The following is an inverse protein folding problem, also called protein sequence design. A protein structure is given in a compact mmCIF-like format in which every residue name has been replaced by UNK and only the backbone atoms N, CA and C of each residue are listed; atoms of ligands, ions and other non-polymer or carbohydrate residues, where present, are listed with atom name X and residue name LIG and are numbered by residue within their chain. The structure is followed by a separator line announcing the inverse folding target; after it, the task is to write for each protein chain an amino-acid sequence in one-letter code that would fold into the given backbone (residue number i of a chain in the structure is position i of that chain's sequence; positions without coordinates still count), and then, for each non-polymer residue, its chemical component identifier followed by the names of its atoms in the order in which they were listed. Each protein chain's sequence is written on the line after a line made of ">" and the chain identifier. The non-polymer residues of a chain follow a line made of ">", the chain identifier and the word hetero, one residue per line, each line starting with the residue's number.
data_IF_771116620566
#
_entry.id   IF_771116620566
#
_cell.length_a   1.000
_cell.length_b   1.000
_cell.length_c   1.000
_cell.angle_alpha   90.00
_cell.angle_beta   90.00
_cell.angle_gamma   90.00
#
_symmetry.space_group_name_H-M   'P 1'
#
loop_
_entity.id
_entity.type
_entity.pdbx_description
1 polymer ?
#
# COMPACT_ATOMS: atom_id res chain seq x y z
N UNK A 1 -22.60 -8.93 12.37
CA UNK A 1 -23.67 -8.02 12.72
C UNK A 1 -23.65 -7.70 14.01
N UNK A 2 -24.16 -6.86 14.57
CA UNK A 2 -24.61 -6.84 15.84
C UNK A 2 -26.39 -6.26 15.61
N UNK A 3 -27.21 -6.97 16.91
CA UNK A 3 -28.42 -6.81 16.53
C UNK A 3 -29.23 -5.90 17.81
N UNK A 4 -30.16 -5.87 17.65
CA UNK A 4 -31.15 -5.54 18.65
C UNK A 4 -31.88 -6.78 19.14
N UNK A 5 -32.24 -7.64 17.96
CA UNK A 5 -32.66 -9.29 18.08
C UNK A 5 -32.57 -9.79 17.22
N UNK A 6 -30.74 -10.81 17.43
CA UNK A 6 -30.15 -11.70 17.01
C UNK A 6 -31.05 -12.55 16.05
N UNK A 7 -32.31 -12.86 16.39
CA UNK A 7 -32.78 -14.12 16.03
C UNK A 7 -33.53 -13.72 14.68
N UNK A 8 -34.42 -12.51 15.07
CA UNK A 8 -35.35 -11.72 14.30
C UNK A 8 -34.25 -10.88 12.85
N UNK A 9 -33.07 -10.49 13.07
CA UNK A 9 -32.08 -10.26 12.34
C UNK A 9 -31.80 -11.95 11.40
N UNK A 10 -31.97 -12.51 12.02
CA UNK A 10 -30.87 -13.84 11.29
C UNK A 10 -32.40 -14.83 10.27
N UNK A 11 -33.69 -14.65 11.22
CA UNK A 11 -34.55 -15.31 10.25
C UNK A 11 -34.66 -13.92 9.12
N UNK A 12 -34.79 -12.50 9.13
CA UNK A 12 -35.07 -11.74 7.96
C UNK A 12 -34.00 -11.94 6.96
N UNK A 13 -32.39 -12.39 6.94
CA UNK A 13 -31.28 -12.45 6.33
C UNK A 13 -31.72 -13.80 5.23
N UNK A 14 -32.06 -14.65 6.24
CA UNK A 14 -32.73 -16.00 5.85
C UNK A 14 -33.47 -16.07 5.29
N UNK A 15 -34.44 -15.59 5.18
CA UNK A 15 -36.14 -15.59 4.13
C UNK A 15 -36.25 -14.45 3.16
N UNK A 16 -35.78 -13.17 3.14
CA UNK A 16 -35.00 -12.27 2.40
C UNK A 16 -34.57 -12.60 1.49
N UNK A 17 -33.11 -12.87 2.16
CA UNK A 17 -31.75 -12.52 1.12
C UNK A 17 -31.04 -13.70 0.93
N UNK A 18 -31.88 -14.94 1.08
CA UNK A 18 -31.62 -16.80 1.00
C UNK A 18 -30.33 -17.15 1.76
N UNK A 19 -30.22 -16.28 3.04
CA UNK A 19 -29.28 -17.13 3.61
C UNK A 19 -29.38 -18.59 4.23
N UNK A 20 -28.29 -19.61 4.16
CA UNK A 20 -28.53 -20.99 4.31
C UNK A 20 -27.85 -20.92 5.67
N UNK A 21 -29.13 -21.62 6.94
CA UNK A 21 -28.83 -21.78 8.28
C UNK A 21 -27.78 -22.44 8.30
N UNK A 22 -26.40 -21.99 8.56
CA UNK A 22 -25.50 -22.95 9.57
C UNK A 22 -24.69 -22.85 10.52
N UNK A 23 -23.78 -23.48 11.56
CA UNK A 23 -24.15 -23.38 12.60
C UNK A 23 -21.83 -23.25 12.78
N UNK A 24 -21.59 -22.15 13.02
CA UNK A 24 -19.96 -22.64 13.25
C UNK A 24 -19.16 -22.94 14.28
N UNK A 25 -18.44 -24.64 13.84
CA UNK A 25 -17.67 -25.52 14.87
C UNK A 25 -19.37 -25.66 15.90
N UNK A 26 -20.09 -25.66 15.51
CA UNK A 26 -21.36 -26.25 16.31
C UNK A 26 -21.57 -24.94 17.98
N UNK A 27 -20.64 -24.06 17.69
CA UNK A 27 -21.29 -22.65 18.82
C UNK A 27 -21.68 -21.42 18.40
N UNK A 28 -22.00 -21.48 17.40
CA UNK A 28 -22.32 -19.85 17.06
C UNK A 28 -23.18 -19.98 15.69
N UNK A 29 -24.41 -19.89 15.65
CA UNK A 29 -24.99 -20.02 14.81
C UNK A 29 -25.19 -19.00 13.95
N UNK A 30 -25.79 -19.25 12.82
CA UNK A 30 -25.68 -18.10 11.16
C UNK A 30 -25.74 -18.38 10.43
N UNK A 31 -25.72 -17.67 9.26
CA UNK A 31 -25.78 -17.77 7.57
C UNK A 31 -24.56 -18.15 6.84
N UNK A 32 -24.67 -18.57 6.00
CA UNK A 32 -23.53 -18.96 4.36
C UNK A 32 -24.82 -18.29 3.84
N UNK A 33 -23.62 -17.46 2.82
CA UNK A 33 -24.06 -16.84 1.54
C UNK A 33 -22.93 -16.81 0.64
N UNK A 34 -22.36 -18.22 -0.01
CA UNK A 34 -22.00 -18.80 -1.17
C UNK A 34 -20.22 -18.64 -0.64
N UNK A 35 -20.20 -19.28 0.50
CA UNK A 35 -19.42 -19.52 1.23
C UNK A 35 -18.73 -18.30 2.12
N UNK A 36 -19.47 -16.99 2.22
CA UNK A 36 -18.91 -16.33 3.08
C UNK A 36 -20.16 -16.23 4.54
N UNK A 37 -19.31 -16.43 5.79
CA UNK A 37 -19.98 -16.29 6.91
C UNK A 37 -20.98 -15.03 7.20
N UNK A 38 -22.26 -15.18 7.77
CA UNK A 38 -22.87 -13.93 7.89
C UNK A 38 -23.18 -14.74 9.45
N UNK A 39 -22.70 -13.74 10.29
CA UNK A 39 -22.95 -14.17 12.42
C UNK A 39 -23.05 -12.46 12.34
N UNK A 40 -24.30 -13.00 13.40
CA UNK A 40 -24.97 -12.52 14.02
C UNK A 40 -24.82 -11.75 15.89
N UNK A 41 -24.70 -11.14 16.31
CA UNK A 41 -24.59 -11.10 18.10
C UNK A 41 -25.92 -9.84 18.62
N UNK A 42 -25.52 -9.87 20.14
CA UNK A 42 -26.46 -9.56 20.27
C UNK A 42 -26.02 -7.97 20.77
N UNK A 43 -26.61 -6.88 20.55
CA UNK A 43 -26.22 -5.54 20.83
C UNK A 43 -26.73 -4.80 21.90
N UNK A 44 -25.89 -5.00 23.44
CA UNK A 44 -26.51 -4.42 24.90
C UNK A 44 -27.11 -3.32 25.09
N UNK A 45 -26.80 -2.39 24.24
CA UNK A 45 -27.35 -0.85 24.29
C UNK A 45 -28.90 -0.88 23.90
N UNK A 46 -29.56 -1.20 23.07
CA UNK A 46 -30.61 -1.34 22.54
C UNK A 46 -30.53 -1.49 20.65
N UNK A 47 -31.34 -0.77 19.90
CA UNK A 47 -31.25 -1.01 18.96
C UNK A 47 -30.23 0.17 18.43
N UNK A 48 -29.11 -0.37 17.11
CA UNK A 48 -28.07 0.16 17.14
C UNK A 48 -28.22 1.30 15.50
N UNK A 49 -28.64 2.22 15.76
CA UNK A 49 -28.75 3.55 15.26
C UNK A 49 -28.33 2.92 13.70
N UNK A 50 -28.99 3.85 12.54
CA UNK A 50 -28.21 3.34 11.21
C UNK A 50 -26.99 3.65 10.86
N UNK A 51 -26.52 2.57 9.89
CA UNK A 51 -25.51 2.44 8.98
C UNK A 51 -24.97 3.43 8.22
N UNK A 52 -26.38 4.16 7.35
CA UNK A 52 -25.68 5.29 6.24
C UNK A 52 -24.98 6.30 7.11
N UNK A 53 -23.85 6.84 6.42
CA UNK A 53 -22.92 7.86 6.39
C UNK A 53 -21.87 6.87 7.70
N UNK A 54 -21.80 5.80 8.42
CA UNK A 54 -20.52 4.99 8.59
C UNK A 54 -19.80 4.66 8.43
N UNK A 55 -18.55 3.84 9.31
CA UNK A 55 -17.23 3.33 8.77
C UNK A 55 -17.69 1.83 7.77
N UNK A 56 -18.87 1.23 8.03
CA UNK A 56 -20.14 0.73 7.79
C UNK A 56 -20.96 1.34 6.78
N UNK A 57 -21.30 1.87 5.65
CA UNK A 57 -21.90 2.71 5.29
C UNK A 57 -23.74 1.50 4.71
N UNK A 58 -22.81 0.23 4.62
CA UNK A 58 -23.96 -0.75 3.96
C UNK A 58 -23.24 -2.44 4.00
N UNK A 59 -24.31 -3.17 3.68
CA UNK A 59 -24.15 -4.55 3.56
C UNK A 59 -24.34 -5.16 2.33
N UNK A 60 -23.39 -5.39 1.35
CA UNK A 60 -23.59 -5.84 -0.08
C UNK A 60 -23.86 -6.84 -0.50
N UNK A 61 -24.90 -7.12 -1.35
CA UNK A 61 -25.26 -8.82 -2.32
C UNK A 61 -25.19 -8.28 -3.78
N UNK A 62 -24.46 -9.05 -4.96
CA UNK A 62 -24.74 -9.59 -5.73
C UNK A 62 -25.18 -10.21 -6.62
N UNK A 63 -25.86 -9.96 -7.08
CA UNK A 63 -26.99 -10.91 -8.30
C UNK A 63 -27.02 -10.70 -9.64
N UNK A 64 -27.10 -12.02 -10.07
CA UNK A 64 -26.82 -11.86 -11.60
C UNK A 64 -27.51 -11.01 -12.63
N UNK A 65 -28.96 -10.75 -11.80
CA UNK A 65 -29.90 -9.76 -12.64
C UNK A 65 -30.84 -8.90 -11.84
N UNK A 66 -30.18 -7.73 -11.57
CA UNK A 66 -31.01 -6.83 -10.81
C UNK A 66 -32.50 -6.31 -10.85
N UNK A 67 -33.07 -6.81 -12.20
CA UNK A 67 -34.36 -6.24 -11.62
C UNK A 67 -35.62 -7.97 -11.54
N UNK A 68 -35.29 -8.62 -11.78
CA UNK A 68 -35.38 -9.46 -11.23
C UNK A 68 -35.18 -10.40 -9.96
N UNK A 69 -33.95 -9.79 -9.24
CA UNK A 69 -34.13 -9.87 -7.68
C UNK A 69 -34.86 -8.71 -7.33
N UNK A 70 -34.85 -7.86 -7.33
CA UNK A 70 -35.77 -6.72 -7.08
C UNK A 70 -37.37 -7.07 -6.98
N UNK A 71 -37.78 -7.53 -8.38
CA UNK A 71 -38.93 -7.71 -8.75
C UNK A 71 -39.55 -8.67 -7.10
N UNK A 72 -38.51 -9.90 -7.21
CA UNK A 72 -38.46 -10.93 -6.04
C UNK A 72 -39.00 -10.25 -4.85
N UNK A 73 -37.27 -9.48 -4.23
CA UNK A 73 -37.65 -8.57 -3.07
C UNK A 73 -39.35 -7.94 -2.77
N UNK A 74 -39.39 -7.51 -3.79
CA UNK A 74 -40.74 -6.73 -3.68
C UNK A 74 -42.00 -7.93 -3.37
N UNK A 75 -41.41 -8.92 -3.89
CA UNK A 75 -42.78 -10.17 -3.60
C UNK A 75 -42.73 -10.41 -2.01
N UNK A 76 -41.53 -10.57 -1.58
CA UNK A 76 -41.55 -10.83 -0.12
C UNK A 76 -41.50 -9.59 0.85
N UNK A 77 -41.69 -8.46 0.23
CA UNK A 77 -42.90 -7.21 1.12
C UNK A 77 -41.29 -6.50 1.10
N UNK A 78 -40.27 -6.22 0.76
CA UNK A 78 -39.44 -5.28 0.63
C UNK A 78 -39.44 -4.12 0.04
N UNK A 79 -39.27 -3.16 0.66
CA UNK A 79 -38.98 -1.40 -0.26
C UNK A 79 -38.05 -1.12 -0.61
N UNK A 80 -37.38 -0.39 -1.29
CA UNK A 80 -36.41 0.18 -1.07
C UNK A 80 -36.03 1.48 -1.34
N UNK A 81 -35.01 1.66 -0.65
CA UNK A 81 -34.64 2.96 -0.57
C UNK A 81 -34.30 3.91 -1.28
N UNK A 82 -33.32 2.96 -2.83
CA UNK A 82 -33.01 3.61 -3.71
C UNK A 82 -33.19 2.49 -4.93
N UNK A 83 -34.46 2.48 -5.87
CA UNK A 83 -34.52 1.35 -6.95
C UNK A 83 -33.90 1.31 -7.90
N UNK A 84 -33.73 0.52 -8.48
CA UNK A 84 -32.97 -0.39 -9.30
C UNK A 84 -32.06 1.68 -10.42
N UNK A 85 -30.54 1.58 -10.19
CA UNK A 85 -30.06 2.37 -11.03
C UNK A 85 -28.96 2.52 -11.20
N UNK A 86 -28.30 3.10 -12.29
CA UNK A 86 -27.22 3.03 -12.72
C UNK A 86 -26.76 4.13 -11.57
N UNK A 87 -25.65 4.32 -11.36
CA UNK A 87 -25.07 5.64 -10.58
C UNK A 87 -24.49 6.73 -11.14
N UNK A 88 -25.09 8.12 -10.98
CA UNK A 88 -24.57 9.15 -11.90
C UNK A 88 -23.12 9.67 -11.18
N UNK A 89 -22.53 9.89 -12.13
CA UNK A 89 -20.81 9.92 -11.75
C UNK A 89 -19.79 8.42 -11.28
N UNK A 90 -20.57 7.50 -11.53
CA UNK A 90 -19.98 6.32 -10.52
C UNK A 90 -19.08 5.83 -11.90
N UNK A 91 -18.13 5.20 -11.48
CA UNK A 91 -16.95 4.61 -12.61
C UNK A 91 -17.32 2.91 -12.82
N UNK A 92 -18.60 2.68 -12.41
CA UNK A 92 -18.84 1.51 -12.82
C UNK A 92 -20.68 1.77 -13.49
N UNK A 93 -20.39 0.79 -14.89
CA UNK A 93 -22.01 0.83 -14.97
C UNK A 93 -22.56 -0.22 -14.39
N UNK A 94 -22.30 -0.92 -13.71
CA UNK A 94 -23.31 -1.60 -12.18
C UNK A 94 -24.42 -1.09 -11.78
N UNK A 95 -25.20 -1.89 -12.06
CA UNK A 95 -26.31 -1.44 -11.63
C UNK A 95 -26.71 -1.82 -10.03
N UNK A 96 -27.57 -0.68 -9.03
CA UNK A 96 -27.72 -1.14 -7.45
C UNK A 96 -29.09 -0.59 -7.01
N UNK A 97 -29.45 -1.22 -6.32
CA UNK A 97 -30.62 -0.85 -5.32
C UNK A 97 -30.58 -0.80 -4.11
N UNK A 98 -30.60 0.18 -2.87
CA UNK A 98 -30.53 -0.27 -1.78
C UNK A 98 -31.86 -0.14 -0.96
N UNK A 99 -31.73 -0.94 -0.19
CA UNK A 99 -33.30 -1.09 0.85
C UNK A 99 -32.66 -0.91 2.21
N UNK A 100 -33.63 -0.61 3.63
CA UNK A 100 -33.48 -0.94 4.57
C UNK A 100 -33.61 -2.75 5.67
N UNK A 101 -32.80 -3.07 5.76
CA UNK A 101 -33.07 -4.61 6.74
C UNK A 101 -33.08 -3.73 8.38
N UNK A 102 -33.06 -4.71 9.00
CA UNK A 102 -33.15 -5.22 10.39
C UNK A 102 -31.95 -4.07 11.00
N UNK A 103 -32.74 -3.09 12.10
CA UNK A 103 -32.08 -2.23 13.13
C UNK A 103 -31.44 -1.39 11.92
N UNK A 104 -32.43 -0.72 11.05
CA UNK A 104 -31.73 -0.02 9.82
C UNK A 104 -30.69 -0.14 9.25
N UNK A 105 -30.25 -0.96 9.13
CA UNK A 105 -28.64 -1.20 8.62
C UNK A 105 -28.92 -1.13 6.90
N UNK A 106 -28.30 -0.58 6.19
CA UNK A 106 -28.35 -0.54 4.76
C UNK A 106 -28.24 -1.71 4.43
N UNK A 107 -28.59 -1.82 3.03
CA UNK A 107 -28.20 -3.12 2.10
C UNK A 107 -28.36 -3.21 1.05
N UNK A 108 -27.00 -2.99 0.59
CA UNK A 108 -27.19 -2.81 -1.29
C UNK A 108 -27.37 -4.13 -1.72
N UNK A 109 -27.70 -4.14 -3.09
CA UNK A 109 -28.39 -5.64 -4.04
C UNK A 109 -27.49 -4.79 -5.28
N UNK A 110 -26.51 -5.67 -5.79
CA UNK A 110 -25.93 -4.75 -7.00
C UNK A 110 -25.72 -6.02 -7.68
N UNK A 111 -25.78 -5.82 -9.05
CA UNK A 111 -25.69 -6.70 -10.70
C UNK A 111 -24.12 -7.09 -10.45
N UNK A 112 -24.53 -7.98 -11.31
CA UNK A 112 -22.89 -8.74 -11.33
C UNK A 112 -22.29 -8.25 -12.66
N UNK A 113 -20.79 -8.04 -12.52
CA UNK A 113 -19.96 -6.75 -13.21
C UNK A 113 -19.73 -5.54 -11.83
N UNK A 114 -20.38 -5.71 -10.91
CA UNK A 114 -20.11 -4.89 -9.65
C UNK A 114 -18.51 -5.42 -9.04
N UNK A 115 -17.89 -6.78 -9.47
CA UNK A 115 -16.53 -7.01 -9.30
C UNK A 115 -15.75 -5.87 -8.78
N UNK A 116 -15.66 -5.48 -7.61
CA UNK A 116 -15.13 -4.31 -7.04
C UNK A 116 -13.52 -3.90 -8.41
N UNK A 117 -13.76 -3.09 -9.23
CA UNK A 117 -12.91 -2.80 -9.62
C UNK A 117 -12.58 -4.29 -10.91
N UNK A 118 -13.71 -4.81 -11.95
CA UNK A 118 -13.38 -5.32 -12.68
C UNK A 118 -12.03 -4.19 -14.10
N UNK A 119 -11.03 -4.69 -13.61
CA UNK A 119 -9.99 -4.06 -14.21
C UNK A 119 -9.94 -4.93 -15.61
N UNK A 120 -10.14 -4.53 -17.13
CA UNK A 120 -9.83 -5.13 -17.78
C UNK A 120 -8.57 -5.10 -18.12
N UNK A 121 -7.76 -6.02 -17.67
CA UNK A 121 -6.45 -6.06 -17.64
C UNK A 121 -6.21 -6.16 -18.91
N UNK A 122 -6.62 -6.42 -20.07
CA UNK A 122 -6.99 -6.35 -21.81
C UNK A 122 -6.05 -5.21 -21.96
N UNK A 123 -6.67 -4.13 -21.29
CA UNK A 123 -6.47 -2.37 -21.46
C UNK A 123 -5.35 -1.77 -21.64
N UNK A 124 -4.45 -1.94 -20.77
CA UNK A 124 -3.31 -1.25 -19.95
C UNK A 124 -2.38 -2.33 -19.17
N UNK A 125 -1.80 -2.64 -19.84
CA UNK A 125 -0.03 -3.27 -19.98
C UNK A 125 0.72 -2.28 -20.04
N UNK A 126 1.49 -2.18 -19.40
CA UNK A 126 2.26 -0.70 -19.20
C UNK A 126 3.67 -1.26 -19.42
N UNK A 127 3.86 -0.97 -20.68
CA UNK A 127 5.29 -1.33 -21.23
C UNK A 127 6.16 0.03 -20.82
N UNK A 128 7.16 -0.30 -20.54
CA UNK A 128 8.39 0.79 -20.06
C UNK A 128 8.41 1.74 -21.24
N UNK A 129 8.45 1.00 -22.48
CA UNK A 129 8.38 2.37 -23.78
C UNK A 129 7.11 2.69 -24.35
N UNK A 130 6.13 2.39 -23.55
CA UNK A 130 4.59 2.86 -24.12
C UNK A 130 4.19 4.38 -23.92
N UNK A 131 4.72 4.85 -22.85
CA UNK A 131 4.83 6.19 -22.80
C UNK A 131 5.34 7.10 -23.50
N UNK A 132 4.68 7.83 -24.67
CA UNK A 132 4.98 8.94 -25.88
C UNK A 132 5.12 10.34 -24.56
N UNK A 133 5.89 11.53 -25.37
CA UNK A 133 6.33 12.79 -24.55
C UNK A 133 4.78 13.45 -24.30
N UNK A 134 4.94 13.49 -22.89
CA UNK A 134 3.96 14.19 -21.70
C UNK A 134 4.19 15.67 -21.94
N UNK A 135 3.35 16.90 -22.16
CA UNK A 135 3.31 17.69 -21.78
C UNK A 135 2.65 18.17 -20.14
N UNK A 136 3.36 18.18 -19.16
CA UNK A 136 2.76 18.01 -18.13
C UNK A 136 1.97 19.53 -17.50
N UNK A 137 1.45 19.67 -16.80
CA UNK A 137 0.33 20.74 -16.50
C UNK A 137 1.25 21.23 -15.96
N UNK A 138 0.91 22.44 -15.82
CA UNK A 138 2.18 23.74 -14.88
C UNK A 138 1.67 23.86 -13.72
N UNK A 139 2.15 24.27 -12.63
CA UNK A 139 1.94 25.20 -11.99
C UNK A 139 1.92 27.08 -12.32
N UNK A 140 1.18 27.59 -11.51
CA UNK A 140 0.88 29.19 -11.75
C UNK A 140 2.34 30.01 -11.34
N UNK A 141 3.35 29.18 -11.21
CA UNK A 141 4.70 29.63 -11.40
C UNK A 141 5.65 29.28 -12.23
N UNK A 142 5.03 28.19 -13.17
CA UNK A 142 5.54 27.76 -14.23
C UNK A 142 6.66 26.59 -14.33
N UNK A 143 6.54 25.76 -12.97
CA UNK A 143 7.06 24.34 -12.83
C UNK A 143 5.90 23.38 -12.95
N UNK A 144 6.78 22.23 -13.18
CA UNK A 144 5.55 20.72 -13.99
C UNK A 144 4.74 20.86 -12.47
N UNK A 145 3.95 20.36 -13.22
CA UNK A 145 2.75 20.11 -11.41
C UNK A 145 2.74 18.84 -11.16
N UNK A 146 3.34 18.43 -10.07
CA UNK A 146 3.45 17.36 -9.35
C UNK A 146 2.09 17.23 -8.14
N UNK A 147 1.37 18.30 -7.89
CA UNK A 147 0.54 17.86 -7.05
C UNK A 147 -0.49 16.58 -6.85
N UNK A 148 -0.69 16.93 -5.47
CA UNK A 148 -1.73 15.69 -5.81
C UNK A 148 -1.48 14.48 -4.66
N UNK A 149 -2.40 13.61 -3.97
CA UNK A 149 -1.84 12.35 -3.77
C UNK A 149 -2.16 11.13 -4.68
N UNK A 150 -1.10 10.21 -4.45
CA UNK A 150 -0.06 9.50 -5.17
C UNK A 150 0.21 8.13 -4.49
N UNK A 151 0.37 7.33 -5.11
CA UNK A 151 0.54 5.62 -5.09
C UNK A 151 1.36 4.72 -5.51
N UNK A 152 2.12 3.88 -4.92
CA UNK A 152 2.95 3.14 -5.69
C UNK A 152 3.00 1.74 -5.88
N UNK A 153 1.19 1.50 -5.03
CA UNK A 153 0.13 -0.09 -5.26
C UNK A 153 0.72 -0.62 -6.15
N UNK A 154 0.82 -0.11 -7.67
CA UNK A 154 0.68 -0.76 -8.96
C UNK A 154 2.16 -1.38 -9.45
N UNK A 155 3.23 -1.02 -8.45
CA UNK A 155 4.35 -1.18 -8.10
C UNK A 155 4.91 -2.59 -7.09
N UNK A 156 3.73 -3.13 -6.29
CA UNK A 156 3.68 -3.96 -5.41
C UNK A 156 3.69 -5.17 -6.55
N UNK A 157 4.84 -6.14 -5.86
CA UNK A 157 5.04 -7.31 -6.61
C UNK A 157 6.13 -7.17 -7.86
N UNK A 158 7.01 -5.84 -8.33
CA UNK A 158 7.81 -5.93 -9.01
C UNK A 158 8.96 -6.63 -8.09
N UNK A 159 9.56 -7.11 -8.24
CA UNK A 159 10.95 -7.79 -7.85
C UNK A 159 11.73 -6.77 -7.31
N UNK A 160 12.10 -6.46 -6.62
CA UNK A 160 13.63 -5.05 -6.46
C UNK A 160 14.78 -5.50 -7.27
N UNK A 161 15.24 -6.78 -7.28
CA UNK A 161 16.16 -7.27 -8.21
C UNK A 161 15.34 -8.79 -9.12
N UNK A 162 16.10 -8.84 -9.84
CA UNK A 162 15.98 -9.68 -11.21
C UNK A 162 15.92 -11.08 -10.64
N UNK A 163 14.98 -11.60 -10.87
CA UNK A 163 14.87 -13.58 -10.06
C UNK A 163 16.12 -13.87 -11.11
N UNK A 164 16.63 -15.25 -10.63
CA UNK A 164 17.54 -15.98 -11.28
C UNK A 164 16.73 -16.84 -12.59
N UNK A 165 15.54 -17.24 -12.41
CA UNK A 165 15.14 -18.01 -13.50
C UNK A 165 14.26 -16.89 -14.59
N UNK A 166 14.33 -15.75 -14.43
CA UNK A 166 13.93 -14.38 -15.23
C UNK A 166 14.73 -13.74 -16.27
N UNK A 167 14.87 -13.93 -17.71
CA UNK A 167 15.75 -13.17 -18.25
C UNK A 167 15.88 -11.71 -18.30
N UNK A 168 16.73 -10.91 -18.61
CA UNK A 168 16.79 -9.63 -18.93
C UNK A 168 15.97 -9.24 -19.83
N UNK A 169 15.29 -8.11 -19.71
CA UNK A 169 14.12 -7.36 -20.29
C UNK A 169 12.83 -7.05 -19.79
N UNK A 170 11.47 -6.92 -20.37
CA UNK A 170 10.20 -6.75 -20.24
C UNK A 170 9.40 -8.27 -20.13
N UNK A 171 8.76 -8.30 -19.08
CA UNK A 171 8.17 -9.35 -19.46
C UNK A 171 6.77 -9.46 -20.40
N UNK A 172 6.60 -10.32 -21.10
CA UNK A 172 5.33 -10.10 -21.94
C UNK A 172 4.37 -9.91 -21.19
N UNK A 173 2.40 -9.88 -22.09
CA UNK A 173 1.48 -9.14 -21.37
C UNK A 173 0.66 -10.48 -19.91
N UNK A 174 1.20 -11.48 -20.67
CA UNK A 174 0.71 -12.62 -19.72
C UNK A 174 1.74 -13.17 -18.69
N UNK A 175 2.70 -13.10 -18.48
CA UNK A 175 3.76 -13.34 -17.65
C UNK A 175 3.68 -12.07 -16.56
N UNK A 176 3.20 -10.85 -17.13
CA UNK A 176 3.13 -9.76 -15.95
C UNK A 176 1.77 -10.21 -15.30
N UNK A 177 0.53 -10.18 -15.81
CA UNK A 177 -0.66 -10.90 -15.46
C UNK A 177 -0.61 -12.04 -14.51
N UNK A 178 0.29 -12.95 -14.73
CA UNK A 178 0.38 -14.15 -14.42
C UNK A 178 1.34 -14.11 -12.73
N UNK A 179 2.22 -13.23 -12.95
CA UNK A 179 3.02 -12.48 -11.50
C UNK A 179 2.33 -11.80 -10.78
N UNK A 180 1.36 -11.00 -11.47
CA UNK A 180 0.42 -9.95 -10.29
C UNK A 180 -0.55 -11.09 -9.98
N UNK A 181 -1.48 -12.23 -10.14
CA UNK A 181 -2.06 -12.93 -10.10
C UNK A 181 -1.42 -13.44 -8.98
N UNK A 182 -0.45 -14.00 -9.18
CA UNK A 182 0.21 -15.39 -8.36
C UNK A 182 1.01 -14.73 -7.02
N UNK A 183 0.70 -13.26 -6.82
CA UNK A 183 1.02 -12.73 -5.94
C UNK A 183 -0.10 -12.07 -4.78
N UNK A 184 -0.96 -11.92 -5.62
CA UNK A 184 -2.34 -11.71 -4.94
C UNK A 184 -2.87 -12.93 -4.09
N UNK A 185 -2.69 -14.12 -4.89
CA UNK A 185 -3.45 -15.37 -4.46
C UNK A 185 -2.22 -15.92 -3.38
N UNK A 186 -0.50 -15.72 -3.62
CA UNK A 186 0.44 -16.17 -2.60
C UNK A 186 0.29 -15.65 -1.57
N UNK A 187 -0.06 -14.35 -0.72
CA UNK A 187 -0.08 -14.01 0.05
C UNK A 187 1.16 -12.97 0.18
N UNK A 188 0.92 -11.53 0.23
CA UNK A 188 2.02 -10.89 0.39
C UNK A 188 2.28 -11.18 1.72
N UNK A 189 3.40 -11.91 2.15
CA UNK A 189 4.02 -11.14 3.75
C UNK A 189 3.29 -11.93 4.38
N UNK A 190 2.63 -13.07 4.53
CA UNK A 190 2.01 -14.12 5.69
C UNK A 190 0.64 -13.40 6.05
N UNK A 191 0.03 -12.29 5.31
CA UNK A 191 -0.95 -11.11 5.83
C UNK A 191 -2.27 -11.99 5.21
N UNK A 192 -3.13 -11.72 6.09
CA UNK A 192 -4.65 -12.40 5.86
C UNK A 192 -5.08 -11.75 4.42
N UNK A 193 -5.83 -12.04 3.74
CA UNK A 193 -6.83 -10.94 2.69
C UNK A 193 -7.52 -10.08 2.95
N UNK A 194 -7.63 -9.79 4.24
CA UNK A 194 -8.62 -9.01 4.35
C UNK A 194 -7.54 -7.92 5.12
N UNK A 195 -6.58 -7.91 5.33
CA UNK A 195 -5.28 -6.91 5.62
C UNK A 195 -4.98 -6.01 4.48
N UNK A 196 -4.76 -6.86 3.38
CA UNK A 196 -4.61 -6.18 1.69
C UNK A 196 -5.37 -4.74 1.77
N UNK A 197 -4.68 -3.95 1.31
CA UNK A 197 -5.17 -2.63 0.91
C UNK A 197 -5.67 -3.37 -0.77
N UNK A 198 -7.10 -2.95 -0.84
CA UNK A 198 -7.69 -3.45 -2.20
C UNK A 198 -7.78 -3.04 -3.29
N UNK A 199 -6.42 -1.24 -2.88
CA UNK A 199 -5.80 -0.79 -4.21
C UNK A 199 -4.80 -1.42 -4.74
N UNK A 200 -4.17 -2.30 -3.99
CA UNK A 200 -2.34 -3.37 -4.17
C UNK A 200 -3.25 -4.09 -5.50
N UNK A 201 -4.26 -4.98 -6.11
CA UNK A 201 -4.64 -5.47 -6.39
C UNK A 201 -4.49 -4.99 -8.08
N UNK A 202 -4.78 -3.76 -8.50
CA UNK A 202 -5.08 -3.23 -9.65
C UNK A 202 -4.54 -2.08 -9.60
N UNK A 203 -3.31 -1.83 -9.78
CA UNK A 203 -2.90 -0.72 -10.28
C UNK A 203 -3.80 -0.19 -11.49
N UNK A 204 -4.00 1.07 -11.23
CA UNK A 204 -5.09 1.54 -11.88
C UNK A 204 -4.46 2.01 -13.24
N UNK A 205 -3.34 2.08 -13.26
CA UNK A 205 -2.66 2.60 -14.93
C UNK A 205 -2.56 0.88 -15.51
N UNK A 206 -2.69 0.02 -14.75
CA UNK A 206 -2.01 -1.71 -15.64
C UNK A 206 -1.22 -2.66 -14.65
N UNK A 207 -1.17 -3.72 -15.40
CA UNK A 207 0.01 -4.37 -14.72
C UNK A 207 1.71 -4.40 -15.36
N UNK A 208 1.95 -3.54 -14.31
CA UNK A 208 3.62 -3.15 -14.93
C UNK A 208 4.56 -4.30 -15.41
N UNK A 209 5.25 -4.68 -17.28
CA UNK A 209 5.41 -5.56 -17.66
C UNK A 209 7.28 -5.21 -17.13
N UNK A 210 7.35 -4.53 -16.17
CA UNK A 210 8.68 -4.48 -15.61
C UNK A 210 9.35 -5.73 -14.87
N UNK A 211 10.76 -6.49 -15.23
CA UNK A 211 10.87 -7.38 -14.63
C UNK A 211 11.51 -7.07 -12.93
N UNK A 212 11.59 -6.04 -12.90
CA UNK A 212 13.00 -5.52 -11.56
C UNK A 212 12.63 -4.50 -11.20
N UNK A 213 13.33 -3.92 -10.27
CA UNK A 213 13.47 -2.15 -10.23
C UNK A 213 14.03 -1.80 -10.24
N UNK A 214 15.34 -2.77 -9.77
CA UNK A 214 16.73 -2.40 -10.61
C UNK A 214 17.08 -1.98 -11.72
N UNK A 215 17.45 -1.09 -12.11
CA UNK A 215 17.65 -0.80 -13.90
C UNK A 215 18.84 -0.37 -14.30
N UNK A 216 19.87 -0.22 -13.24
CA UNK A 216 20.84 -0.46 -13.85
C UNK A 216 21.96 -0.61 -12.40
N UNK A 217 23.05 -1.72 -12.55
CA UNK A 217 23.34 -2.57 -13.88
C UNK A 217 22.34 -2.84 -14.52
N UNK A 218 22.30 -2.90 -15.93
CA UNK A 218 21.34 -3.61 -16.89
C UNK A 218 21.05 -5.17 -16.79
N UNK A 219 21.45 -5.62 -16.07
CA UNK A 219 21.68 -6.92 -15.71
C UNK A 219 20.41 -6.73 -14.52
N UNK A 220 19.21 -5.72 -13.90
CA UNK A 220 18.59 -6.06 -13.08
C UNK A 220 19.12 -6.16 -11.52
N UNK A 221 20.22 -6.31 -11.30
CA UNK A 221 20.59 -6.80 -9.94
C UNK A 221 21.67 -5.76 -9.49
N UNK A 222 21.53 -5.50 -8.16
CA UNK A 222 22.61 -4.68 -7.66
C UNK A 222 24.00 -5.53 -8.12
N UNK A 223 24.63 -4.08 -7.01
CA UNK A 223 26.16 -4.61 -7.77
C UNK A 223 26.80 -5.29 -6.37
N UNK A 224 28.35 -6.00 -6.24
CA UNK A 224 28.89 -6.61 -5.53
C UNK A 224 29.07 -5.36 -4.46
N UNK A 225 28.77 -6.05 -2.82
CA UNK A 225 29.33 -5.07 -2.19
C UNK A 225 31.07 -5.03 -1.76
N UNK A 226 31.41 -3.91 -1.29
CA UNK A 226 32.74 -4.09 -0.95
C UNK A 226 33.15 -4.74 -0.16
N UNK A 227 34.47 -5.08 -0.15
CA UNK A 227 35.67 -6.09 0.63
C UNK A 227 35.23 -5.21 2.46
N UNK A 228 35.39 -4.15 2.17
CA UNK A 228 35.23 -3.59 3.92
C UNK A 228 33.90 -3.89 4.50
N UNK A 229 32.81 -3.62 3.49
CA UNK A 229 31.72 -4.21 3.90
C UNK A 229 31.53 -5.50 4.29
N UNK A 230 31.86 -6.36 3.65
CA UNK A 230 31.67 -7.89 4.06
C UNK A 230 32.62 -8.13 4.70
N UNK A 231 33.17 -7.46 5.10
CA UNK A 231 34.29 -7.73 6.17
C UNK A 231 33.74 -7.55 7.77
N UNK A 232 32.89 -6.14 7.69
CA UNK A 232 32.24 -5.71 8.44
C UNK A 232 30.87 -6.14 8.95
N UNK A 233 30.47 -7.16 7.93
CA UNK A 233 28.66 -8.03 7.65
C UNK A 233 29.39 -9.62 8.37
N UNK A 234 30.44 -9.84 8.11
CA UNK A 234 31.12 -11.11 9.53
C UNK A 234 31.27 -10.73 10.87
N UNK A 235 31.56 -9.19 11.05
CA UNK A 235 31.75 -9.04 12.26
C UNK A 235 30.58 -8.64 13.22
N UNK A 236 29.51 -7.93 12.22
CA UNK A 236 28.56 -7.57 12.60
C UNK A 236 27.39 -8.51 12.89
N UNK A 237 27.36 -9.60 12.28
CA UNK A 237 26.24 -10.08 11.72
C UNK A 237 25.30 -9.95 10.35
N UNK A 238 25.69 -10.14 9.13
CA UNK A 238 24.89 -10.47 8.29
C UNK A 238 23.62 -9.71 8.55
N UNK A 239 22.91 -8.95 8.40
CA UNK A 239 21.69 -8.59 8.23
C UNK A 239 20.73 -9.28 6.96
N UNK A 240 21.01 -9.67 6.71
CA UNK A 240 20.97 -10.96 5.38
C UNK A 240 20.98 -12.80 6.02
N UNK A 241 22.00 -12.47 7.04
CA UNK A 241 22.28 -14.02 7.93
C UNK A 241 20.79 -13.74 8.71
N UNK A 242 19.75 -15.26 8.87
CA UNK A 242 19.28 -15.51 10.18
C UNK A 242 19.70 -14.69 10.53
N UNK A 243 19.76 -13.51 11.53
CA UNK A 243 20.05 -12.93 12.72
C UNK A 243 19.45 -14.50 13.91
N UNK A 244 20.82 -15.31 14.25
CA UNK A 244 20.46 -15.92 15.81
C UNK A 244 20.42 -14.24 16.53
N UNK A 245 18.91 -13.99 16.41
CA UNK A 245 18.56 -12.50 16.39
C UNK A 245 18.89 -11.85 18.26
N UNK A 246 20.19 -11.62 18.20
CA UNK A 246 20.57 -10.97 19.39
C UNK A 246 19.12 -10.46 20.18
N UNK A 247 19.10 -10.49 21.58
CA UNK A 247 17.89 -10.46 22.43
C UNK A 247 18.13 -9.03 22.40
N UNK A 248 17.50 -7.70 21.52
CA UNK A 248 17.41 -6.36 21.77
C UNK A 248 17.59 -6.12 23.26
N UNK A 249 18.58 -5.58 23.80
CA UNK A 249 18.76 -4.79 24.93
C UNK A 249 17.92 -3.98 25.38
N UNK A 250 17.61 -3.02 24.47
CA UNK A 250 16.50 -1.69 24.67
C UNK A 250 15.94 -1.61 23.48
N UNK A 251 15.72 -0.30 23.25
CA UNK A 251 14.30 0.19 21.93
C UNK A 251 15.63 0.59 21.16
N UNK A 252 16.90 0.92 21.33
CA UNK A 252 17.91 1.29 20.10
C UNK A 252 18.38 0.64 19.42
N UNK A 253 18.14 -1.06 19.73
CA UNK A 253 18.53 -2.40 18.88
C UNK A 253 17.62 -2.12 18.20
N UNK A 254 16.23 -1.72 18.23
CA UNK A 254 14.93 -2.18 17.27
C UNK A 254 15.30 -0.97 16.22
N UNK A 255 14.57 -1.25 14.93
CA UNK A 255 14.46 -0.61 13.70
C UNK A 255 13.74 0.83 14.09
N UNK A 256 13.85 2.23 13.32
CA UNK A 256 13.81 2.91 13.21
C UNK A 256 11.90 3.22 12.81
N UNK A 257 11.69 1.94 12.05
CA UNK A 257 10.10 1.67 11.82
C UNK A 257 9.37 1.11 13.24
N UNK A 258 9.96 0.15 13.67
CA UNK A 258 9.44 -0.33 15.00
C UNK A 258 9.00 0.83 16.17
N UNK A 259 10.14 1.72 16.11
CA UNK A 259 10.20 2.78 16.99
C UNK A 259 9.47 4.47 15.85
N UNK A 260 8.76 4.03 15.75
CA UNK A 260 7.77 4.84 15.00
C UNK A 260 8.99 6.13 14.75
N UNK A 261 9.99 5.89 13.63
CA UNK A 261 11.00 7.14 13.74
C UNK A 261 10.56 7.67 12.04
N UNK A 262 11.14 6.72 11.47
CA UNK A 262 11.08 6.52 9.97
C UNK A 262 10.60 5.00 9.32
N UNK A 263 10.78 5.29 8.38
CA UNK A 263 10.32 3.87 7.46
C UNK A 263 11.65 4.10 6.13
N UNK A 264 12.48 5.45 6.75
CA UNK A 264 13.66 5.77 5.61
C UNK A 264 12.74 6.47 4.42
N UNK A 265 14.22 7.27 3.41
CA UNK A 265 13.69 8.21 2.33
C UNK A 265 12.53 7.46 1.43
N UNK A 266 13.27 6.50 0.65
CA UNK A 266 13.07 5.76 -0.60
C UNK A 266 11.44 5.38 -0.27
N UNK A 267 10.29 5.64 -0.84
CA UNK A 267 8.92 5.04 -0.66
C UNK A 267 9.03 3.66 -1.32
N UNK A 268 9.55 2.51 -1.07
CA UNK A 268 9.37 1.07 -1.25
C UNK A 268 8.09 0.61 -1.80
N UNK A 269 7.46 0.32 -2.58
CA UNK A 269 5.96 -0.68 -2.32
C UNK A 269 6.03 -1.70 -1.52
N UNK A 270 5.16 -1.63 -1.04
CA UNK A 270 4.55 -2.47 0.47
C UNK A 270 2.91 -3.04 0.42
N UNK A 271 2.97 -3.68 1.22
CA UNK A 271 1.52 -4.77 1.19
C UNK A 271 0.33 -3.82 1.94
N UNK A 272 0.65 -2.32 2.09
CA UNK A 272 -0.72 -0.96 2.61
C UNK A 272 0.10 0.03 2.52
N UNK A 273 -0.55 1.12 2.79
CA UNK A 273 -0.36 2.36 2.87
C UNK A 273 0.62 3.07 2.32
N UNK A 274 0.42 2.80 1.12
CA UNK A 274 1.40 3.17 -0.04
C UNK A 274 1.36 4.47 -0.50
N UNK A 275 0.46 5.32 0.24
CA UNK A 275 -0.39 6.74 -0.10
C UNK A 275 1.31 7.74 -0.06
N UNK A 276 1.22 8.77 -1.14
CA UNK A 276 2.05 9.83 -0.96
C UNK A 276 1.75 11.10 -1.39
N UNK A 277 1.80 12.30 -0.63
CA UNK A 277 1.20 13.28 -1.23
C UNK A 277 2.21 14.62 -1.49
N UNK A 278 2.16 14.61 -2.66
CA UNK A 278 3.14 15.85 -2.81
C UNK A 278 2.46 17.22 -3.22
N UNK A 279 3.10 17.90 -2.78
CA UNK A 279 2.29 19.38 -2.34
C UNK A 279 3.39 20.30 -2.81
N UNK A 280 3.53 21.69 -3.56
CA UNK A 280 4.39 22.58 -4.48
C UNK A 280 4.16 24.16 -4.14
N UNK A 281 4.98 24.72 -3.81
CA UNK A 281 4.85 26.29 -3.87
C UNK A 281 6.08 26.86 -4.71
N UNK A 282 6.40 28.07 -4.84
CA UNK A 282 7.49 28.82 -5.08
C UNK A 282 8.62 28.50 -4.31
N UNK A 283 9.67 27.51 -5.14
CA UNK A 283 10.90 27.38 -4.37
C UNK A 283 11.17 26.43 -3.59
N UNK A 284 9.73 25.35 -3.19
CA UNK A 284 10.17 23.77 -2.49
C UNK A 284 8.84 22.84 -3.00
N UNK A 285 9.34 21.94 -3.04
CA UNK A 285 8.23 20.56 -2.91
C UNK A 285 7.67 19.74 -1.91
N UNK A 286 7.35 19.69 -0.63
CA UNK A 286 6.94 18.98 0.20
C UNK A 286 6.53 17.58 -0.60
N UNK A 287 6.82 16.51 0.32
CA UNK A 287 6.83 15.09 -0.26
C UNK A 287 6.17 14.41 1.56
N UNK A 288 5.10 14.28 1.56
CA UNK A 288 4.35 13.52 2.77
C UNK A 288 4.24 12.03 2.09
N UNK A 289 4.51 11.24 3.21
CA UNK A 289 4.40 9.61 3.19
C UNK A 289 3.19 9.08 4.37
N UNK A 290 2.45 8.71 3.75
CA UNK A 290 1.50 8.06 4.57
C UNK A 290 1.65 7.94 6.00
N UNK A 291 2.53 6.15 5.44
CA UNK A 291 3.49 5.55 6.82
C UNK A 291 4.51 6.20 7.46
N UNK A 292 3.94 6.83 8.99
CA UNK A 292 4.76 7.41 9.71
C UNK A 292 4.60 8.48 9.98
N UNK A 293 3.82 9.40 8.82
CA UNK A 293 3.39 10.34 8.35
C UNK A 293 4.36 11.32 8.31
N UNK A 294 5.19 10.85 7.79
CA UNK A 294 7.00 11.84 7.45
C UNK A 294 6.61 12.80 6.52
N UNK A 295 6.93 13.88 6.62
CA UNK A 295 6.81 15.22 5.63
C UNK A 295 8.43 15.38 5.09
N UNK A 296 8.51 15.44 4.16
CA UNK A 296 10.21 16.00 3.28
C UNK A 296 9.98 17.08 3.21
N UNK A 297 10.73 18.37 2.89
CA UNK A 297 11.04 19.07 2.31
C UNK A 297 11.91 19.73 1.25
N UNK A 298 11.67 19.81 0.14
CA UNK A 298 13.16 19.73 -1.04
C UNK A 298 12.62 21.39 -1.38
N UNK A 299 13.93 21.90 -0.98
CA UNK A 299 14.04 23.44 -1.75
C UNK A 299 14.83 23.23 -3.05
N UNK A 300 13.83 23.67 -3.85
CA UNK A 300 14.23 23.99 -5.43
C UNK A 300 14.96 25.59 -5.65
N UNK A 301 14.80 26.54 -4.48
CA UNK A 301 16.03 27.41 -5.16
C UNK A 301 17.14 27.03 -4.86
N UNK A 302 18.42 27.20 -5.16
CA UNK A 302 20.01 27.47 -4.56
C UNK A 302 20.33 27.80 -3.74
N UNK A 303 20.64 26.72 -2.80
CA UNK A 303 20.72 26.97 -1.26
C UNK A 303 22.66 26.23 -0.92
N UNK A 304 23.15 26.88 -0.34
CA UNK A 304 24.55 26.40 0.59
C UNK A 304 24.08 24.65 1.05
N UNK A 305 24.59 23.69 0.81
CA UNK A 305 24.48 22.53 1.59
C UNK A 305 24.98 22.67 3.00
N UNK A 306 24.46 22.39 3.76
CA UNK A 306 24.68 22.34 5.69
C UNK A 306 25.40 21.26 5.87
N UNK A 307 26.77 21.93 6.39
CA UNK A 307 27.85 20.92 6.93
C UNK A 307 27.66 19.51 6.99
N UNK A 308 28.78 19.19 6.99
CA UNK A 308 29.33 17.17 7.73
C UNK A 308 28.50 17.14 9.12
N UNK A 309 28.25 18.31 9.49
CA UNK A 309 28.26 18.11 11.01
C UNK A 309 26.46 18.00 11.48
N UNK A 310 25.33 18.58 10.31
CA UNK A 310 23.99 18.35 10.36
C UNK A 310 24.02 17.06 9.70
N UNK A 311 23.83 16.29 9.93
CA UNK A 311 23.24 14.83 9.58
C UNK A 311 21.61 14.76 10.38
N UNK A 312 20.87 13.69 9.15
CA UNK A 312 19.66 13.46 10.20
C UNK A 312 18.91 11.81 9.74
N UNK A 313 18.45 11.62 9.99
CA UNK A 313 17.52 10.00 9.66
C UNK A 313 17.99 10.11 8.15
N UNK A 314 16.95 11.32 7.40
CA UNK A 314 16.60 11.33 6.14
C UNK A 314 17.27 12.25 5.01
N UNK A 315 18.66 12.44 6.29
CA UNK A 315 19.50 13.36 5.11
C UNK A 315 19.24 14.65 4.73
N UNK A 316 20.02 15.83 4.05
CA UNK A 316 19.06 16.87 3.84
C UNK A 316 19.42 16.92 2.17
N UNK A 317 17.70 16.94 2.17
CA UNK A 317 17.49 17.37 0.30
C UNK A 317 17.72 18.20 -0.34
N UNK A 318 18.11 18.74 -1.32
CA UNK A 318 17.82 19.77 -2.57
C UNK A 318 17.54 19.62 -3.79
N UNK A 319 16.81 20.35 -4.32
CA UNK A 319 16.05 20.05 -5.52
C UNK A 319 16.72 20.94 -6.72
N UNK A 320 16.28 20.76 -7.69
CA UNK A 320 16.42 21.25 -8.82
C UNK A 320 15.45 20.94 -10.21
N UNK A 321 15.50 21.64 -11.22
CA UNK A 321 14.39 21.30 -12.12
C UNK A 321 15.68 21.12 -13.55
N UNK A 322 15.03 20.00 -14.06
CA UNK A 322 15.87 19.66 -15.50
C UNK A 322 14.59 19.33 -16.19
N UNK A 323 14.68 20.54 -17.06
CA UNK A 323 13.11 20.32 -17.87
C UNK A 323 12.39 19.94 -16.87
N UNK A 324 11.05 19.07 -17.70
CA UNK A 324 9.92 18.39 -16.82
C UNK A 324 10.03 17.39 -15.93
N UNK A 325 11.43 17.10 -15.24
CA UNK A 325 12.15 16.50 -14.04
C UNK A 325 11.97 17.13 -13.06
N UNK A 326 11.99 16.80 -12.02
CA UNK A 326 12.64 17.06 -10.63
C UNK A 326 13.57 16.25 -9.99
N UNK A 327 14.92 17.07 -10.00
CA UNK A 327 15.89 15.96 -9.65
C UNK A 327 16.29 16.50 -8.45
N UNK A 328 16.27 15.44 -7.37
CA UNK A 328 16.43 15.69 -5.49
C UNK A 328 18.21 15.32 -5.38
N UNK A 329 18.63 15.60 -4.93
CA UNK A 329 20.03 15.27 -4.56
C UNK A 329 19.82 15.58 -2.88
N UNK A 330 19.59 14.16 -2.11
CA UNK A 330 19.88 13.89 -0.95
C UNK A 330 21.43 13.42 -0.10
N UNK A 331 22.40 14.27 0.67
CA UNK A 331 23.29 13.64 1.03
C UNK A 331 23.09 13.91 3.14
N UNK A 332 24.15 13.82 4.04
CA UNK A 332 24.26 14.21 5.51
C UNK A 332 23.37 13.28 5.87
N UNK A 333 23.15 11.81 5.94
CA UNK A 333 22.03 10.57 6.10
C UNK A 333 23.38 10.68 7.96
N UNK A 334 22.60 10.48 9.04
CA UNK A 334 23.18 9.69 10.13
C UNK A 334 23.31 8.26 10.43
N UNK A 335 23.36 7.41 9.33
CA UNK A 335 23.42 6.06 8.94
C UNK A 335 22.48 5.60 9.95
N UNK A 336 20.96 5.63 10.41
CA UNK A 336 20.11 5.27 11.36
C UNK A 336 19.33 4.52 10.80
N UNK A 337 19.12 5.30 9.17
CA UNK A 337 17.83 4.90 8.55
C UNK A 337 18.27 4.32 6.90
N UNK A 338 19.41 3.54 7.04
CA UNK A 338 19.73 2.88 5.60
C UNK A 338 18.97 2.58 5.14
N UNK A 339 18.93 2.74 3.86
CA UNK A 339 18.56 2.24 2.43
C UNK A 339 19.33 0.89 2.29
N UNK A 340 18.99 -0.65 2.29
CA UNK A 340 19.41 -1.82 1.83
C UNK A 340 21.17 -1.95 2.55
N UNK A 341 21.18 -1.17 3.85
CA UNK A 341 22.54 -1.17 3.96
C UNK A 341 23.63 -0.43 3.90
N UNK A 342 23.51 0.59 3.15
CA UNK A 342 24.07 1.77 3.06
C UNK A 342 24.22 2.12 3.98
N UNK A 343 25.42 3.58 3.82
CA UNK A 343 26.41 3.59 4.96
C UNK A 343 25.50 5.22 5.51
N UNK A 344 26.40 6.17 5.93
CA UNK A 344 25.90 7.51 6.24
C UNK A 344 26.46 8.28 4.97
N UNK A 345 27.34 7.95 4.31
CA UNK A 345 28.44 8.70 3.38
C UNK A 345 28.08 8.08 2.00
N UNK A 346 25.75 7.80 2.14
CA UNK A 346 25.47 7.50 0.89
C UNK A 346 25.04 8.61 -0.03
N UNK A 347 25.12 8.78 -0.73
CA UNK A 347 24.48 9.98 -1.84
C UNK A 347 23.45 9.16 -2.51
N UNK A 348 22.08 9.69 -2.55
CA UNK A 348 20.95 9.86 -2.87
C UNK A 348 20.36 10.91 -4.11
N UNK A 349 20.27 10.18 -5.50
CA UNK A 349 19.75 11.53 -6.28
C UNK A 349 18.34 10.49 -6.83
N UNK A 350 17.71 11.49 -6.58
CA UNK A 350 15.98 10.99 -7.43
C UNK A 350 15.44 11.90 -8.35
N UNK A 351 15.04 11.46 -9.33
CA UNK A 351 14.21 11.39 -10.23
C UNK A 351 12.75 11.54 -10.49
N UNK A 352 11.72 12.49 -10.40
CA UNK A 352 10.39 12.28 -10.83
C UNK A 352 10.46 13.11 -11.73
N UNK A 353 9.56 12.22 -13.03
CA UNK A 353 9.23 12.78 -14.07
C UNK A 353 7.57 12.45 -14.37
N UNK A 354 6.58 13.10 -14.36
CA UNK A 354 5.09 13.26 -14.91
C UNK A 354 5.22 12.74 -16.15
N UNK A 355 4.58 11.10 -16.66
CA UNK A 355 4.58 11.00 -17.91
C UNK A 355 3.14 10.58 -18.44
N UNK A 356 2.34 10.94 -17.40
CA UNK A 356 0.55 10.91 -18.13
C UNK A 356 0.09 11.91 -16.78
N UNK A 357 -1.16 12.04 -17.35
CA UNK A 357 -2.04 12.61 -16.39
C UNK A 357 -2.30 11.70 -15.09
N UNK A 358 -2.28 10.97 -15.05
CA UNK A 358 -1.90 10.00 -13.66
C UNK A 358 -0.88 8.81 -13.19
N UNK A 359 0.54 9.40 -14.07
CA UNK A 359 1.78 8.31 -13.65
C UNK A 359 2.75 9.50 -13.55
N UNK A 360 2.99 9.44 -12.57
CA UNK A 360 4.58 9.51 -11.99
C UNK A 360 5.27 8.59 -12.07
N UNK A 361 6.61 8.60 -13.20
CA UNK A 361 7.95 8.02 -12.69
C UNK A 361 8.54 8.36 -11.81
N UNK A 362 9.32 7.41 -10.71
CA UNK A 362 9.88 7.70 -9.92
C UNK A 362 11.68 6.88 -10.21
N UNK A 363 12.37 7.83 -10.69
CA UNK A 363 14.02 7.07 -10.33
C UNK A 363 14.94 7.02 -9.31
N UNK A 364 15.77 6.66 -8.79
CA UNK A 364 16.22 6.95 -8.22
C UNK A 364 17.62 6.00 -8.07
N UNK A 365 19.26 6.87 -7.62
CA UNK A 365 20.29 6.38 -7.97
C UNK A 365 21.06 6.52 -6.23
N UNK A 366 21.53 5.71 -6.26
CA UNK A 366 22.52 5.18 -4.40
C UNK A 366 23.79 5.12 -4.62
N UNK A 367 24.73 6.03 -4.61
CA UNK A 367 26.07 6.09 -4.69
C UNK A 367 26.41 5.54 -3.15
N UNK A 368 27.09 5.01 -2.75
CA UNK A 368 27.65 4.88 -1.48
C UNK A 368 28.89 3.70 -2.04
N UNK A 369 30.08 4.23 -2.08
CA UNK A 369 31.22 3.81 -2.41
C UNK A 369 31.90 2.99 -1.24
N UNK A 370 31.62 3.20 0.55
CA UNK A 370 31.83 1.88 1.18
C UNK A 370 31.08 0.88 1.07
N UNK A 371 30.07 0.93 0.59
CA UNK A 371 28.99 -0.12 0.98
C UNK A 371 28.92 -1.02 -1.00
N UNK A 372 28.56 -0.39 -2.02
CA UNK A 372 28.58 -1.15 -3.07
C UNK A 372 30.09 -0.47 -3.90
N UNK A 373 30.29 -1.46 -4.83
CA UNK A 373 31.07 -1.50 -5.61
C UNK A 373 31.31 -0.59 -6.72
N UNK A 374 29.96 -0.03 -7.40
CA UNK A 374 29.28 1.30 -8.15
C UNK A 374 27.97 1.52 -7.90
N UNK A 375 27.46 2.67 -8.47
CA UNK A 375 25.89 3.00 -8.02
C UNK A 375 25.48 2.42 -8.65
N UNK A 376 24.32 2.59 -8.63
CA UNK A 376 23.15 1.33 -8.87
C UNK A 376 21.50 2.55 -9.02
N UNK A 377 20.90 1.93 -9.88
CA UNK A 377 19.71 2.62 -10.29
C UNK A 377 18.68 1.82 -9.58
N UNK A 378 17.14 2.26 -9.13
CA UNK A 378 16.27 1.62 -9.30
C UNK A 378 14.77 2.17 -9.91
N UNK A 379 13.73 1.54 -10.42
CA UNK A 379 12.52 2.90 -10.85
C UNK A 379 11.47 2.02 -10.18
N UNK A 380 9.98 2.48 -10.19
CA UNK A 380 9.33 2.25 -10.37
C UNK A 380 8.23 3.94 -10.40
N UNK A 381 6.88 3.11 -10.56
CA UNK A 381 5.97 4.42 -10.93
C UNK A 381 5.29 4.24 -9.94
N UNK A 382 4.34 5.65 -10.06
CA UNK A 382 3.47 5.65 -8.95
C UNK A 382 2.02 6.20 -9.77
N UNK A 383 1.27 5.99 -9.49
CA UNK A 383 -0.58 6.22 -9.78
C UNK A 383 -1.16 7.49 -8.74
N UNK A 384 -1.76 8.67 -9.87
CA UNK A 384 -2.11 9.65 -9.44
C UNK A 384 -3.60 8.90 -8.87
N UNK A 385 -3.84 9.14 -7.74
CA UNK A 385 -5.53 9.06 -7.56
C UNK A 385 -6.55 9.86 -6.04
N UNK A 386 -6.61 10.99 -6.66
CA UNK A 386 -7.40 11.47 -5.76
C UNK A 386 -8.77 11.18 -5.47
N UNK A 387 -9.31 10.49 -6.03
CA UNK A 387 -10.95 9.92 -5.74
C UNK A 387 -11.47 8.84 -4.84
N UNK A 388 -10.01 7.92 -4.92
CA UNK A 388 -10.08 6.63 -4.10
C UNK A 388 -9.16 6.92 -2.80
N UNK A 389 -8.27 7.50 -3.05
CA UNK A 389 -7.21 7.43 -2.00
C UNK A 389 -7.11 8.87 -1.50
N UNK A 390 -6.96 8.94 0.34
CA UNK A 390 -7.33 9.99 0.61
C UNK A 390 -5.85 9.59 1.71
N UNK A 391 -4.86 10.40 2.09
CA UNK A 391 -3.92 10.16 3.43
C UNK A 391 -4.61 10.32 4.59
N UNK A 392 -4.85 9.11 5.27
CA UNK A 392 -5.04 8.94 6.86
C UNK A 392 -4.58 9.15 7.87
N UNK A 393 -4.53 9.44 9.07
CA UNK A 393 -3.54 9.61 9.92
C UNK A 393 -2.77 8.33 10.03
N UNK A 394 -1.56 7.90 10.49
CA UNK A 394 -1.41 6.55 10.42
C UNK A 394 -0.61 6.90 12.12
N UNK A 395 -1.57 6.83 12.83
CA UNK A 395 -0.71 6.62 14.31
C UNK A 395 -0.10 5.61 15.23
N UNK A 396 0.90 5.95 14.56
CA UNK A 396 1.86 4.49 14.71
C UNK A 396 2.71 4.33 16.07
N UNK A 397 2.46 5.99 16.86
CA UNK A 397 2.91 5.49 18.33
C UNK A 397 1.50 4.69 19.12
N UNK A 398 0.02 5.53 19.06
CA UNK A 398 -0.95 4.60 19.58
C UNK A 398 -0.84 3.35 19.38
N UNK A 399 -1.18 2.88 21.08
CA UNK A 399 -1.02 1.32 20.77
C UNK A 399 -0.04 0.54 19.83
N UNK A 400 1.20 0.67 20.09
CA UNK A 400 2.79 0.11 19.65
C UNK A 400 2.92 -1.02 20.32
N UNK A 401 2.18 -1.88 20.95
CA UNK A 401 2.17 -2.55 21.53
C UNK A 401 3.39 -3.86 21.43
N UNK A 402 3.62 -3.73 20.19
CA UNK A 402 5.06 -4.65 18.91
C UNK A 402 6.12 -4.49 19.84
N UNK A 403 6.45 -2.91 20.08
CA UNK A 403 8.17 -2.97 20.64
C UNK A 403 7.58 -3.22 22.29
N UNK A 404 7.17 -3.04 22.92
CA UNK A 404 6.54 -3.53 24.45
C UNK A 404 6.82 -4.95 24.42
N UNK A 405 6.38 -5.62 23.53
CA UNK A 405 6.25 -7.41 23.14
C UNK A 405 7.46 -7.51 22.48
N UNK A 406 8.12 -7.27 21.91
CA UNK A 406 9.42 -7.61 21.70
C UNK A 406 10.70 -7.37 22.74
N UNK A 407 10.56 -6.02 23.12
CA UNK A 407 11.42 -6.04 24.71
C UNK A 407 11.47 -6.96 25.37
N UNK A 408 9.99 -7.16 26.15
CA UNK A 408 8.73 -8.10 26.83
C UNK A 408 9.82 -9.41 27.10
N UNK A 409 9.67 -9.82 25.90
CA UNK A 409 9.83 -11.35 24.92
C UNK A 409 11.33 -11.37 25.03
N UNK A 410 12.17 -10.49 24.87
CA UNK A 410 13.83 -10.44 25.16
C UNK A 410 14.38 -10.43 26.44
N UNK A 411 13.31 -10.00 27.70
CA UNK A 411 13.70 -10.26 28.99
C UNK A 411 13.67 -11.41 29.32
N UNK A 412 12.10 -11.90 28.75
CA UNK A 412 11.67 -13.59 29.04
C UNK A 412 12.62 -14.14 28.91
N UNK A 413 13.56 -14.37 27.68
CA UNK A 413 15.01 -15.33 26.81
C UNK A 413 15.90 -15.15 27.65
N UNK A 414 16.33 -13.63 28.19
CA UNK A 414 17.46 -13.71 28.94
C UNK A 414 17.09 -14.13 30.01
N UNK A 415 16.19 -14.32 30.83
CA UNK A 415 16.17 -14.86 32.52
C UNK A 415 16.01 -16.81 32.02
N UNK A 416 15.26 -16.91 30.99
CA UNK A 416 15.18 -18.62 31.04
C UNK A 416 17.11 -19.14 30.62
N UNK A 417 17.36 -18.02 29.86
CA UNK A 417 19.16 -18.61 29.48
C UNK A 417 19.94 -18.54 30.70
N UNK A 418 20.01 -17.08 31.56
CA UNK A 418 20.39 -17.64 33.35
C UNK A 418 19.78 -18.90 33.69
N UNK A 419 18.61 -19.13 34.53
CA UNK A 419 18.07 -20.38 34.82
C UNK A 419 18.48 -21.67 34.12
N UNK A 420 18.94 -21.83 33.14
CA UNK A 420 19.74 -22.70 32.04
C UNK A 420 20.97 -22.75 32.56
N UNK A 421 22.00 -22.05 33.78
CA UNK A 421 23.02 -22.26 33.99
C UNK A 421 23.79 -22.63 34.92
#
# INVERSE_FOLDING_TARGET
>A
LRASDPDATLAWYRDVMGGEPASLKGRLDGLRFDGVWFLVSAYPEGAPGTTVERAIDHVGFVVDDLDAAAADLRQRGVTFEQEPVVPAGGRTSARRAYLSGPDAVRVAVVETGFAGVDVDLGAAILTTDALGAFDAPRTPWGEPDFQGVWTNSSAVGIPFERPDDVEAGDLTAEQAVARHEGRLLGGIWGYEREWRDTTLGYGRQGVSTQVAMVIDPPDGRLPARTARREARAVTAGDERAPRERSTPSGPEDLSTWVRCITRGLIPTPGGYNNGLQIVQGPGYVAITREMVHETRIVSTEPRPALGSGVASYLGQSRGRWDGDTLVVETANFNGGASFRGSSKDMTLVERYTRLGPGTLEYQFTVDDPTVWTQPWTAMFRWDLDESQYELVEYGCHEGNYGMTNILSGARSRDAAAQNAR
#
